data_IF_060611828665
#
_entry.id   IF_060611828665
#
_cell.length_a   1.000
_cell.length_b   1.000
_cell.length_c   1.000
_cell.angle_alpha   90.00
_cell.angle_beta   90.00
_cell.angle_gamma   90.00
#
_symmetry.space_group_name_H-M   'P 1'
#
loop_
_entity.id
_entity.type
_entity.pdbx_description
1 polymer ?
#
# COMPACT_ATOMS: atom_id res chain seq x y z
N UNK A 1 -0.41 -17.36 13.81
CA UNK A 1 0.29 -16.58 13.47
C UNK A 1 -0.68 -14.95 14.08
N UNK A 2 0.04 -14.52 15.01
CA UNK A 2 -0.38 -13.27 15.61
C UNK A 2 0.22 -11.86 14.44
N UNK A 3 -0.96 -11.41 14.18
CA UNK A 3 -0.18 -9.67 13.67
C UNK A 3 -0.37 -8.82 15.30
N UNK A 4 1.62 -8.55 14.86
CA UNK A 4 1.77 -7.98 16.10
C UNK A 4 1.87 -6.28 15.96
N UNK A 5 1.81 -5.60 14.74
CA UNK A 5 1.33 -4.16 14.95
C UNK A 5 0.45 -4.06 13.49
N UNK A 6 -0.19 -3.23 13.09
CA UNK A 6 -1.42 -2.51 12.43
C UNK A 6 -1.27 -1.26 12.43
N UNK A 7 -1.10 -0.54 11.44
CA UNK A 7 -0.64 0.89 11.08
C UNK A 7 -1.67 1.35 10.23
N UNK A 8 -2.01 2.48 9.48
CA UNK A 8 -2.13 3.14 8.45
C UNK A 8 -1.71 4.73 8.32
N UNK A 9 -1.00 4.38 7.16
CA UNK A 9 -0.34 5.90 6.63
C UNK A 9 -0.66 6.31 5.41
N UNK A 10 -0.39 8.39 5.49
CA UNK A 10 -1.17 8.43 4.62
C UNK A 10 0.44 8.64 3.44
N UNK A 11 0.09 8.12 2.57
CA UNK A 11 1.23 8.54 1.26
C UNK A 11 0.72 9.61 -0.02
N UNK A 12 0.91 10.79 0.33
CA UNK A 12 0.54 11.62 -0.41
C UNK A 12 1.78 11.40 -1.76
N UNK A 13 0.95 11.54 -3.03
CA UNK A 13 1.30 10.99 -4.33
C UNK A 13 1.17 12.81 -4.86
N UNK A 14 2.40 12.91 -5.90
CA UNK A 14 2.57 14.42 -6.61
C UNK A 14 1.87 15.88 -5.98
N UNK A 15 1.39 15.50 -4.43
CA UNK A 15 0.77 16.79 -3.68
C UNK A 15 -0.31 16.98 -4.03
N UNK A 16 -0.91 15.93 -4.38
CA UNK A 16 -2.31 15.81 -5.16
C UNK A 16 -3.39 15.60 -4.74
N UNK A 17 -2.74 13.79 -4.20
CA UNK A 17 -3.71 12.56 -4.00
C UNK A 17 -3.21 11.86 -3.16
N UNK A 18 -3.74 12.20 -2.00
CA UNK A 18 -3.90 11.06 -0.37
C UNK A 18 -4.16 10.22 -0.64
N UNK A 19 -3.20 9.37 -0.60
CA UNK A 19 -3.24 7.38 -0.87
C UNK A 19 -3.04 7.08 0.71
N UNK A 20 -4.30 5.99 1.14
CA UNK A 20 -3.84 5.50 2.66
C UNK A 20 -3.63 4.11 2.27
N UNK A 21 -2.97 4.24 2.90
CA UNK A 21 -2.34 2.37 3.07
C UNK A 21 -2.27 2.34 4.31
N UNK A 22 -2.58 0.75 4.92
CA UNK A 22 -2.36 0.08 5.95
C UNK A 22 -1.83 -0.75 5.88
N UNK A 23 -0.48 -0.51 6.63
CA UNK A 23 0.46 -1.59 7.04
C UNK A 23 0.84 -2.74 7.70
N UNK A 24 0.70 -3.83 7.71
CA UNK A 24 0.50 -4.81 8.95
C UNK A 24 1.73 -5.28 8.81
N UNK A 25 2.47 -5.42 10.24
CA UNK A 25 3.95 -6.24 10.41
C UNK A 25 3.62 -7.64 10.69
N UNK A 26 3.94 -8.55 9.93
CA UNK A 26 4.06 -10.14 10.18
C UNK A 26 5.47 -11.12 10.50
N UNK A 27 5.97 -11.09 11.52
CA UNK A 27 7.21 -11.24 12.17
C UNK A 27 8.04 -10.92 11.21
N UNK A 28 8.31 -11.05 10.26
CA UNK A 28 9.90 -10.25 9.86
C UNK A 28 9.98 -9.79 8.32
N UNK A 29 8.56 -9.34 8.02
CA UNK A 29 8.05 -8.87 7.24
C UNK A 29 7.16 -7.88 7.32
N UNK A 30 6.58 -7.10 6.34
CA UNK A 30 5.93 -5.70 6.55
C UNK A 30 4.56 -6.44 5.09
N UNK A 31 3.29 -6.43 5.40
CA UNK A 31 2.90 -6.65 4.13
C UNK A 31 1.50 -5.02 4.17
N UNK A 32 2.19 -4.27 3.39
CA UNK A 32 1.07 -3.16 2.69
C UNK A 32 -0.15 -2.96 1.99
N UNK A 33 -1.38 -2.59 2.00
CA UNK A 33 -2.69 -2.79 1.13
C UNK A 33 -2.49 -1.34 0.96
N UNK A 34 -3.20 -0.68 -0.12
CA UNK A 34 -3.02 0.30 -1.02
C UNK A 34 -4.45 0.41 -1.65
N UNK A 35 -5.24 1.33 -1.75
CA UNK A 35 -6.80 1.89 -2.05
C UNK A 35 -6.14 3.15 -2.63
N UNK A 36 -6.42 2.82 -4.18
CA UNK A 36 -6.52 4.30 -5.12
C UNK A 36 -7.84 5.72 -4.51
N UNK A 37 -7.50 6.47 -3.96
CA UNK A 37 -8.37 7.38 -3.39
C UNK A 37 -9.97 8.07 -4.37
N UNK A 38 -9.25 8.14 -5.90
CA UNK A 38 -10.31 8.00 -6.95
C UNK A 38 -10.96 6.82 -6.94
N UNK A 39 -10.53 6.01 -7.88
CA UNK A 39 -10.80 4.41 -7.89
C UNK A 39 -11.06 3.62 -7.07
N UNK A 40 -12.29 3.84 -6.49
CA UNK A 40 -12.30 2.87 -4.98
C UNK A 40 -12.36 1.25 -5.29
N UNK A 41 -12.49 1.03 -6.10
CA UNK A 41 -12.35 -0.37 -6.79
C UNK A 41 -10.85 -0.97 -6.86
N UNK A 42 -10.32 -0.01 -6.96
CA UNK A 42 -8.19 -0.54 -7.26
C UNK A 42 -7.36 -0.25 -6.17
N UNK A 43 -7.50 -1.48 -5.63
CA UNK A 43 -6.37 -2.39 -4.81
C UNK A 43 -5.42 -2.72 -5.21
N UNK A 44 -4.41 -2.78 -4.00
CA UNK A 44 -2.86 -3.27 -4.25
C UNK A 44 -2.60 -3.95 -2.57
N UNK A 45 -1.93 -4.98 -3.18
CA UNK A 45 -1.06 -5.03 -2.05
C UNK A 45 0.69 -6.20 -2.41
N UNK A 46 1.62 -5.22 -1.64
CA UNK A 46 2.86 -5.80 -1.45
C UNK A 46 3.30 -6.55 0.09
N UNK A 47 4.52 -7.15 0.02
CA UNK A 47 4.96 -7.40 1.27
C UNK A 47 6.06 -7.58 0.97
N UNK A 48 7.10 -7.29 1.49
CA UNK A 48 8.42 -7.07 1.94
C UNK A 48 9.26 -7.25 3.08
N UNK A 49 10.24 -7.16 3.18
CA UNK A 49 11.36 -7.19 4.68
C UNK A 49 11.69 -6.11 5.24
N UNK A 50 11.65 -4.74 4.26
CA UNK A 50 11.66 -3.42 4.83
C UNK A 50 10.52 -2.73 4.32
N UNK A 51 9.45 -2.33 5.51
CA UNK A 51 8.28 -1.34 5.77
C UNK A 51 7.86 -0.37 4.24
N UNK A 52 9.11 0.75 4.04
CA UNK A 52 8.86 1.45 2.71
C UNK A 52 9.21 0.99 1.60
N UNK A 53 9.42 0.00 1.27
CA UNK A 53 9.78 -0.93 0.23
C UNK A 53 7.98 -1.70 -0.05
N UNK A 54 7.58 -1.98 0.90
CA UNK A 54 5.92 -2.84 0.66
C UNK A 54 5.31 -1.91 0.60
N UNK A 55 5.32 -0.45 1.14
CA UNK A 55 4.51 0.97 0.53
C UNK A 55 4.52 0.77 -0.81
N UNK A 56 5.50 1.32 -0.50
CA UNK A 56 6.17 1.87 -2.16
C UNK A 56 5.29 1.15 -3.36
N UNK A 57 6.28 -0.48 -3.51
CA UNK A 57 5.62 -1.73 -4.07
C UNK A 57 3.94 -1.22 -4.02
N UNK A 58 3.31 -1.29 -3.04
CA UNK A 58 1.81 -1.30 -3.13
C UNK A 58 0.87 0.03 -3.91
N UNK A 59 1.52 0.78 -3.48
CA UNK A 59 1.30 2.57 -4.18
C UNK A 59 1.81 2.28 -5.56
N UNK A 60 2.54 1.61 -6.33
CA UNK A 60 3.22 1.42 -7.74
C UNK A 60 2.01 0.77 -8.07
N UNK A 61 1.80 -0.39 -7.33
CA UNK A 61 1.24 -1.53 -8.30
C UNK A 61 -0.52 -0.54 -8.62
N UNK A 62 -0.58 0.53 -7.93
CA UNK A 62 -2.62 1.28 -7.84
C UNK A 62 -1.83 2.24 -8.85
N UNK A 63 -1.03 2.86 -8.83
CA UNK A 63 -0.64 4.51 -10.04
C UNK A 63 -0.49 3.52 -11.18
N UNK A 64 0.56 2.62 -11.31
CA UNK A 64 1.07 2.47 -12.66
C UNK A 64 -0.06 1.08 -13.14
N UNK A 65 -1.01 1.02 -12.25
CA UNK A 65 -1.74 -0.11 -12.91
C UNK A 65 -2.42 0.49 -14.53
N UNK A 66 -1.88 -0.40 -15.63
CA UNK A 66 -2.85 0.02 -17.02
C UNK A 66 -3.79 -0.54 -16.84
N UNK A 67 -4.93 0.71 -17.42
CA UNK A 67 -6.58 0.12 -17.51
C UNK A 67 -6.07 -0.96 -18.37
N UNK A 68 -6.57 -2.07 -17.97
CA UNK A 68 -6.65 -3.39 -18.71
C UNK A 68 -8.03 -2.92 -19.33
N UNK A 69 -8.00 -2.00 -20.74
CA UNK A 69 -9.09 -2.01 -21.41
C UNK A 69 -8.83 -3.69 -22.16
#
# INVERSE_FOLDING_TARGET
MQIQDTETIAYNYQDMLTIWVKVTKRHKCYSAAAQHPIKRNTFARASHKCKAAAIEAAVKKIICRPEAL
#
